data_IF_239078480113
#
_entry.id   IF_239078480113
#
_cell.length_a   1.000
_cell.length_b   1.000
_cell.length_c   1.000
_cell.angle_alpha   90.00
_cell.angle_beta   90.00
_cell.angle_gamma   90.00
#
_symmetry.space_group_name_H-M   'P 1'
#
loop_
_entity.id
_entity.type
_entity.pdbx_description
1 polymer ?
#
# COMPACT_ATOMS: atom_id res chain seq x y z
N UNK A 1 -5.78 38.32 12.04
CA UNK A 1 -5.09 37.37 10.95
C UNK A 1 -5.19 36.30 12.55
N UNK A 2 -5.94 35.46 11.74
CA UNK A 2 -6.12 33.56 12.41
C UNK A 2 -4.64 32.88 12.27
N UNK A 3 -3.80 32.02 13.19
CA UNK A 3 -2.97 31.03 12.13
C UNK A 3 -3.57 29.91 12.00
N UNK A 4 -3.33 29.77 10.81
CA UNK A 4 -3.41 27.18 10.33
C UNK A 4 -3.10 26.65 11.77
N UNK A 5 -3.57 25.54 11.80
CA UNK A 5 -3.05 24.40 12.77
C UNK A 5 -2.15 23.58 11.62
N UNK A 6 -2.45 23.38 10.82
CA UNK A 6 -1.36 23.08 9.67
C UNK A 6 -1.88 23.18 8.34
N UNK A 7 -0.81 22.87 7.55
CA UNK A 7 -0.89 22.74 6.07
C UNK A 7 -0.85 21.30 5.47
N UNK A 8 -1.27 20.88 4.40
CA UNK A 8 -1.53 19.67 3.86
C UNK A 8 -1.36 19.48 2.41
N UNK A 9 -0.16 18.74 1.85
CA UNK A 9 0.00 18.75 0.33
C UNK A 9 0.30 17.19 0.14
N UNK A 10 -0.16 17.04 -1.22
CA UNK A 10 0.00 15.65 -1.96
C UNK A 10 0.72 16.20 -3.42
N UNK A 11 1.92 16.16 -3.14
CA UNK A 11 2.42 16.77 -4.61
C UNK A 11 2.96 16.18 -5.57
N UNK A 12 2.97 16.35 -6.89
CA UNK A 12 2.96 15.76 -8.06
C UNK A 12 4.23 14.69 -8.46
N UNK A 13 3.60 13.68 -8.46
CA UNK A 13 4.85 12.59 -8.04
C UNK A 13 5.41 12.02 -9.08
N UNK A 14 5.98 12.91 -10.57
CA UNK A 14 6.57 12.94 -11.78
C UNK A 14 7.03 14.02 -12.11
N UNK A 15 8.60 13.84 -13.12
CA UNK A 15 9.03 15.01 -13.63
C UNK A 15 8.65 15.31 -14.87
N UNK A 16 7.75 14.69 -15.31
CA UNK A 16 7.46 14.99 -16.64
C UNK A 16 6.10 14.45 -16.73
N UNK A 17 5.76 14.70 -18.34
CA UNK A 17 4.87 13.86 -18.72
C UNK A 17 5.28 12.30 -19.51
N UNK A 18 6.06 12.71 -20.03
CA UNK A 18 6.78 11.25 -20.68
C UNK A 18 6.97 10.07 -19.59
N UNK A 19 7.60 10.57 -18.19
CA UNK A 19 8.06 9.74 -17.35
C UNK A 19 6.77 9.37 -16.51
N UNK A 20 5.55 10.44 -16.94
CA UNK A 20 4.43 9.78 -16.10
C UNK A 20 3.45 8.41 -17.45
N UNK A 21 3.85 8.53 -18.34
CA UNK A 21 3.36 8.27 -19.27
C UNK A 21 4.23 6.86 -19.69
N UNK A 22 5.22 6.64 -19.10
CA UNK A 22 5.79 5.20 -18.86
C UNK A 22 5.55 4.68 -17.57
N UNK A 23 5.54 5.39 -16.93
CA UNK A 23 4.73 4.48 -15.40
C UNK A 23 3.66 4.15 -15.81
N UNK A 24 2.52 4.49 -16.76
CA UNK A 24 1.35 3.97 -16.97
C UNK A 24 1.59 2.69 -18.14
N UNK A 25 2.51 3.00 -18.65
CA UNK A 25 2.78 2.03 -19.88
C UNK A 25 3.20 0.45 -18.90
N UNK A 26 3.81 0.90 -18.21
CA UNK A 26 4.62 -0.57 -17.62
C UNK A 26 3.41 -1.03 -16.83
N UNK A 27 2.77 -0.11 -16.26
CA UNK A 27 1.98 -1.01 -15.07
C UNK A 27 0.49 -1.61 -15.93
N UNK A 28 0.17 -0.65 -17.13
CA UNK A 28 -0.55 -1.82 -18.27
C UNK A 28 -0.11 -3.04 -18.04
N UNK A 29 0.62 -3.19 -18.88
CA UNK A 29 2.08 -4.23 -19.40
C UNK A 29 1.81 -5.73 -17.86
N UNK A 30 2.20 -4.93 -17.15
CA UNK A 30 1.66 -5.72 -15.84
C UNK A 30 0.82 -6.61 -15.39
N UNK A 31 -0.57 -5.65 -15.65
CA UNK A 31 -1.75 -5.95 -15.53
C UNK A 31 -2.23 -7.03 -16.99
N UNK A 32 -1.87 -6.76 -18.17
CA UNK A 32 -1.95 -7.27 -18.96
C UNK A 32 -1.57 -9.29 -18.89
N UNK A 33 -0.11 -9.12 -18.65
CA UNK A 33 0.71 -10.09 -17.77
C UNK A 33 -0.15 -11.32 -17.14
N UNK A 34 -0.43 -10.67 -15.76
CA UNK A 34 -1.65 -11.20 -14.90
C UNK A 34 -2.78 -11.76 -15.86
N UNK A 35 -3.32 -11.03 -16.54
CA UNK A 35 -4.86 -11.43 -17.29
C UNK A 35 -4.29 -12.29 -18.41
N UNK A 36 -3.27 -12.48 -18.75
CA UNK A 36 -3.00 -13.64 -19.76
C UNK A 36 -2.35 -14.95 -19.12
N UNK A 37 -1.99 -14.78 -18.33
CA UNK A 37 -1.58 -16.14 -17.15
C UNK A 37 -2.64 -16.60 -15.87
N UNK A 38 -3.68 -15.70 -16.01
CA UNK A 38 -5.18 -15.84 -15.82
C UNK A 38 -5.41 -17.11 -16.76
N UNK A 39 -5.67 -16.83 -18.31
CA UNK A 39 -5.88 -17.75 -18.99
C UNK A 39 -5.31 -18.85 -19.15
N UNK A 40 -3.80 -18.99 -19.16
CA UNK A 40 -2.94 -20.10 -19.19
C UNK A 40 -3.08 -21.86 -17.81
N UNK A 41 -3.73 -20.87 -16.89
CA UNK A 41 -3.92 -21.99 -15.96
C UNK A 41 -5.64 -22.18 -15.80
N UNK A 42 -6.12 -23.42 -16.91
CA UNK A 42 -6.84 -23.87 -17.36
C UNK A 42 -8.07 -23.57 -16.41
N UNK A 43 -9.03 -23.05 -16.97
CA UNK A 43 -10.77 -23.73 -17.08
C UNK A 43 -11.08 -23.11 -18.74
N UNK A 44 -10.53 -23.92 -19.41
CA UNK A 44 -11.45 -24.39 -21.08
C UNK A 44 -12.64 -24.54 -20.82
N UNK A 45 -13.82 -23.22 -21.34
CA UNK A 45 -14.94 -23.62 -21.75
C UNK A 45 -15.06 -21.86 -22.89
N UNK A 46 -14.85 -22.14 -23.82
CA UNK A 46 -15.71 -21.09 -24.90
C UNK A 46 -14.86 -19.95 -25.25
N UNK A 47 -14.70 -20.16 -27.71
CA UNK A 47 -15.28 -19.50 -28.27
C UNK A 47 -14.20 -18.39 -28.33
N UNK A 48 -13.18 -19.00 -29.10
CA UNK A 48 -12.71 -18.23 -30.32
C UNK A 48 -12.86 -16.64 -30.51
N UNK A 49 -12.38 -15.96 -29.31
CA UNK A 49 -12.09 -14.60 -29.15
C UNK A 49 -10.32 -14.36 -29.60
N UNK A 50 -9.95 -14.09 -30.76
CA UNK A 50 -8.34 -13.60 -31.12
C UNK A 50 -8.21 -12.51 -30.24
N UNK A 51 -7.45 -12.68 -29.48
CA UNK A 51 -7.36 -11.00 -28.79
C UNK A 51 -6.24 -10.26 -29.45
N UNK A 52 -7.05 -9.26 -30.09
CA UNK A 52 -6.22 -8.10 -30.72
C UNK A 52 -6.36 -6.90 -29.52
N UNK A 53 -5.13 -6.59 -29.53
CA UNK A 53 -4.93 -5.90 -28.33
C UNK A 53 -4.88 -4.32 -28.68
N UNK A 54 -5.85 -4.33 -29.42
CA UNK A 54 -6.14 -2.85 -30.30
C UNK A 54 -7.09 -2.11 -29.25
N UNK A 55 -8.32 -2.62 -28.23
CA UNK A 55 -9.27 -1.89 -27.72
C UNK A 55 -9.29 -2.02 -26.36
N UNK A 56 -8.32 -1.63 -25.84
CA UNK A 56 -8.85 -1.10 -24.50
C UNK A 56 -8.07 0.43 -24.14
N UNK A 57 -9.12 1.17 -24.30
CA UNK A 57 -8.36 2.07 -23.81
C UNK A 57 -8.65 1.79 -21.92
N UNK A 58 -7.25 1.65 -21.29
CA UNK A 58 -7.27 1.51 -20.32
C UNK A 58 -6.76 2.45 -19.26
N UNK A 59 -8.15 3.60 -19.54
CA UNK A 59 -8.36 4.29 -18.36
C UNK A 59 -7.37 4.27 -16.99
N UNK A 60 -6.64 5.05 -16.92
CA UNK A 60 -5.41 4.83 -15.34
C UNK A 60 -6.53 5.09 -14.64
N UNK A 61 -6.24 4.17 -13.51
CA UNK A 61 -7.08 4.02 -11.89
C UNK A 61 -7.05 5.71 -10.90
N UNK A 62 -6.31 6.23 -12.07
CA UNK A 62 -6.10 7.72 -11.27
C UNK A 62 -6.88 8.57 -12.32
N UNK A 63 -7.90 9.72 -11.62
CA UNK A 63 -8.91 11.10 -12.17
C UNK A 63 -7.99 12.03 -11.78
N UNK A 64 -7.32 12.05 -11.67
CA UNK A 64 -6.05 13.72 -11.34
C UNK A 64 -6.01 14.18 -12.45
N UNK A 65 -6.28 15.72 -13.06
CA UNK A 65 -5.43 16.19 -13.85
C UNK A 65 -4.08 16.39 -14.56
N UNK A 66 -3.10 16.47 -15.44
CA UNK A 66 -1.85 16.13 -15.57
C UNK A 66 -0.59 17.33 -14.47
N UNK A 67 -1.40 18.60 -14.32
CA UNK A 67 -0.51 19.34 -13.36
C UNK A 67 -0.83 18.53 -11.45
N UNK A 68 -1.78 17.54 -11.29
CA UNK A 68 -1.54 16.29 -9.88
C UNK A 68 -0.59 15.52 -10.31
N UNK A 69 -0.15 14.81 -11.79
CA UNK A 69 0.61 13.88 -11.86
C UNK A 69 1.96 14.29 -11.89
N UNK A 70 2.02 15.02 -12.75
CA UNK A 70 3.42 15.40 -13.29
C UNK A 70 4.09 17.15 -13.09
N UNK A 71 5.19 17.59 -12.53
CA UNK A 71 5.49 18.79 -12.62
C UNK A 71 7.20 18.89 -13.31
N UNK A 72 7.68 19.84 -13.58
CA UNK A 72 9.16 20.52 -13.93
C UNK A 72 9.92 19.57 -12.28
N UNK A 73 10.65 18.79 -12.46
CA UNK A 73 11.87 18.32 -11.31
C UNK A 73 10.96 17.61 -10.39
N UNK A 74 9.47 17.17 -10.75
CA UNK A 74 8.53 16.48 -10.18
C UNK A 74 8.94 16.39 -8.64
N UNK A 75 8.51 15.60 -7.56
CA UNK A 75 8.33 15.58 -5.96
C UNK A 75 8.78 16.18 -5.48
N UNK A 76 10.57 16.16 -5.41
CA UNK A 76 11.26 16.77 -4.65
C UNK A 76 11.36 18.60 -4.84
N UNK A 77 11.92 18.53 -6.32
CA UNK A 77 11.78 20.51 -6.38
C UNK A 77 10.43 20.84 -5.94
N UNK A 78 8.97 20.05 -6.11
CA UNK A 78 7.74 20.75 -5.70
C UNK A 78 8.28 21.09 -4.01
N UNK A 79 8.26 19.70 -3.74
CA UNK A 79 8.50 19.69 -1.62
C UNK A 79 9.67 20.84 -1.15
N UNK A 80 10.41 20.77 -2.21
CA UNK A 80 11.71 21.69 -2.00
C UNK A 80 11.55 23.15 -1.98
N UNK A 81 10.22 23.88 -3.18
CA UNK A 81 9.75 24.54 -3.39
C UNK A 81 9.25 25.39 -2.01
N UNK A 82 8.11 24.52 -1.78
CA UNK A 82 6.88 24.26 -0.33
C UNK A 82 7.52 25.01 0.66
N UNK A 83 8.90 23.99 0.88
CA UNK A 83 10.03 24.28 2.29
C UNK A 83 10.87 25.75 1.79
N UNK A 84 10.68 25.93 1.11
CA UNK A 84 11.56 27.56 0.79
C UNK A 84 10.46 28.65 0.99
N UNK A 85 9.52 28.27 0.58
CA UNK A 85 7.88 29.32 0.37
C UNK A 85 7.42 29.57 1.85
N UNK A 86 8.11 28.33 3.04
CA UNK A 86 7.22 28.36 4.07
C UNK A 86 7.93 29.05 5.38
N UNK A 87 9.44 28.91 5.06
CA UNK A 87 10.20 30.05 5.46
C UNK A 87 10.24 31.62 5.13
N UNK A 88 9.35 31.83 4.37
CA UNK A 88 8.66 33.35 4.04
C UNK A 88 7.82 33.67 5.06
N UNK A 89 6.62 32.86 4.98
CA UNK A 89 5.76 32.95 6.27
C UNK A 89 5.66 31.56 7.20
N UNK A 90 6.54 31.90 7.92
CA UNK A 90 6.61 30.68 9.12
C UNK A 90 5.75 30.94 10.38
N UNK A 91 5.04 31.93 10.56
CA UNK A 91 3.82 32.16 11.17
C UNK A 91 2.29 31.71 10.44
N UNK A 92 2.55 31.45 9.31
CA UNK A 92 1.13 31.10 8.59
C UNK A 92 0.31 30.16 9.48
N UNK A 93 1.17 28.64 9.48
CA UNK A 93 0.52 27.56 9.82
C UNK A 93 1.68 26.98 11.11
N UNK A 94 0.91 26.40 12.17
CA UNK A 94 1.73 25.91 13.60
C UNK A 94 2.71 24.85 13.09
N UNK A 95 1.95 23.60 11.55
CA UNK A 95 2.86 22.31 11.04
C UNK A 95 2.63 22.77 9.71
N UNK A 96 4.11 22.29 9.09
CA UNK A 96 3.45 22.33 7.24
C UNK A 96 4.01 20.99 7.03
N UNK A 97 3.11 20.45 6.41
CA UNK A 97 3.19 19.37 5.98
C UNK A 97 2.65 18.77 4.39
N UNK A 98 3.69 17.07 3.70
CA UNK A 98 3.87 17.32 3.03
C UNK A 98 3.73 15.76 2.62
N UNK A 99 2.99 15.22 1.77
CA UNK A 99 3.28 13.60 1.00
C UNK A 99 4.40 13.07 0.94
N UNK A 100 5.21 12.03 0.82
CA UNK A 100 6.86 11.88 0.01
C UNK A 100 5.85 10.16 -0.53
N UNK A 101 5.84 10.39 -1.76
CA UNK A 101 5.85 8.48 -1.94
C UNK A 101 7.15 8.08 -2.45
N UNK A 102 8.63 8.45 -2.72
CA UNK A 102 9.66 7.92 -2.65
C UNK A 102 10.62 8.25 -1.52
N UNK A 103 11.23 7.10 -1.23
CA UNK A 103 11.63 6.89 -0.19
C UNK A 103 13.39 7.74 -0.67
N UNK A 104 14.15 7.52 -1.47
CA UNK A 104 15.04 8.24 -2.15
C UNK A 104 15.00 9.97 -2.41
N UNK A 105 13.87 10.35 -2.14
CA UNK A 105 13.78 11.63 -2.10
C UNK A 105 13.79 12.00 -0.44
N UNK A 106 14.22 12.08 0.58
CA UNK A 106 13.95 11.75 2.02
C UNK A 106 15.05 12.70 2.32
N UNK A 107 16.56 12.11 2.06
CA UNK A 107 17.49 12.53 2.22
C UNK A 107 18.14 14.07 1.82
N UNK A 108 17.76 14.74 0.79
CA UNK A 108 17.49 15.63 0.10
C UNK A 108 16.58 16.94 0.74
N UNK A 109 15.39 16.11 0.97
CA UNK A 109 14.17 17.12 1.35
C UNK A 109 14.59 17.66 2.99
N UNK A 110 15.27 16.51 3.74
CA UNK A 110 15.79 17.08 5.02
C UNK A 110 17.04 17.74 5.30
N UNK A 111 17.97 17.88 4.36
CA UNK A 111 19.04 18.35 4.06
C UNK A 111 18.34 20.16 3.44
N UNK A 112 17.62 20.29 3.10
CA UNK A 112 16.30 21.75 2.88
C UNK A 112 15.69 22.22 3.84
N UNK A 113 15.36 21.08 4.69
CA UNK A 113 14.66 21.56 6.19
C UNK A 113 16.04 21.89 6.90
N UNK A 114 16.95 21.28 7.19
CA UNK A 114 18.19 22.03 7.98
C UNK A 114 18.49 23.21 7.79
N UNK A 115 18.80 23.56 6.41
CA UNK A 115 19.37 24.64 6.17
C UNK A 115 17.95 25.89 5.87
N UNK A 116 16.90 25.63 5.83
CA UNK A 116 15.70 26.56 6.46
C UNK A 116 15.33 26.94 7.15
N UNK A 117 16.18 26.33 8.65
CA UNK A 117 15.75 26.32 9.92
C UNK A 117 14.79 26.11 10.71
N UNK A 118 14.29 25.45 9.65
CA UNK A 118 12.94 24.51 10.56
C UNK A 118 13.51 23.61 12.42
N UNK A 119 12.72 24.47 13.09
CA UNK A 119 12.46 24.26 14.67
C UNK A 119 12.54 22.94 14.60
N UNK A 120 11.38 22.14 14.11
CA UNK A 120 11.26 21.13 14.48
C UNK A 120 10.48 19.99 12.92
N UNK A 121 11.21 18.49 13.12
CA UNK A 121 11.08 18.02 11.96
C UNK A 121 10.52 16.97 12.05
N UNK A 122 9.32 16.16 11.74
CA UNK A 122 8.82 14.98 12.60
C UNK A 122 8.68 13.91 10.83
N UNK A 123 8.94 12.91 10.57
CA UNK A 123 8.21 11.82 9.24
C UNK A 123 7.36 10.91 10.03
N UNK A 124 6.86 11.00 9.40
CA UNK A 124 5.30 9.93 9.78
C UNK A 124 5.35 8.67 8.97
N UNK A 125 5.35 7.60 9.15
CA UNK A 125 5.09 5.82 8.42
C UNK A 125 3.92 5.70 8.79
N UNK A 126 2.97 5.95 7.95
CA UNK A 126 1.63 5.20 7.75
C UNK A 126 1.45 4.42 6.39
N UNK A 127 1.03 2.85 6.92
CA UNK A 127 0.91 2.10 6.01
C UNK A 127 -0.86 1.70 6.38
N UNK A 128 -0.90 1.18 4.95
CA UNK A 128 -2.69 1.25 4.36
C UNK A 128 -2.83 -0.04 3.38
N UNK A 129 -2.52 -1.34 3.73
CA UNK A 129 -2.43 -2.46 2.81
C UNK A 129 -0.98 -2.47 2.37
N UNK A 130 -1.41 -2.92 1.56
CA UNK A 130 0.12 -2.78 0.27
C UNK A 130 1.13 -1.07 0.04
N UNK A 131 -0.33 -0.44 0.07
CA UNK A 131 0.35 1.41 0.45
C UNK A 131 0.83 1.75 1.90
N UNK A 132 2.35 1.96 1.32
CA UNK A 132 3.52 2.60 2.40
C UNK A 132 3.24 4.25 2.43
N UNK A 133 2.77 5.20 2.78
CA UNK A 133 2.46 6.71 2.46
C UNK A 133 3.79 7.65 3.78
N UNK A 134 4.10 8.34 3.55
CA UNK A 134 5.48 8.97 4.44
C UNK A 134 4.68 10.23 4.55
N UNK A 135 4.90 10.89 5.46
CA UNK A 135 4.15 12.81 5.63
C UNK A 135 5.43 12.81 6.32
N UNK A 136 5.73 14.17 5.78
CA UNK A 136 6.55 15.01 6.15
C UNK A 136 6.23 15.96 6.88
N UNK A 137 6.52 16.28 8.11
CA UNK A 137 5.79 17.51 8.51
C UNK A 137 7.14 18.35 9.50
N UNK A 138 6.57 19.75 8.97
CA UNK A 138 7.98 20.29 9.91
C UNK A 138 7.37 22.06 10.58
N UNK A 139 8.10 22.59 11.49
CA UNK A 139 7.16 23.60 12.60
C UNK A 139 8.06 24.41 12.38
N UNK A 140 8.41 26.12 12.37
CA UNK A 140 9.18 26.80 12.08
C UNK A 140 8.79 27.34 14.47
N UNK A 141 8.40 26.84 14.91
CA UNK A 141 7.71 27.48 16.40
C UNK A 141 8.73 26.52 17.27
N UNK A 142 9.42 26.90 18.15
CA UNK A 142 9.90 26.11 19.49
C UNK A 142 8.22 25.18 19.77
N UNK A 143 8.98 24.40 20.58
CA UNK A 143 7.74 23.30 21.67
C UNK A 143 7.17 23.77 22.24
N UNK A 144 7.33 25.16 22.91
CA UNK A 144 6.98 25.76 24.29
C UNK A 144 5.90 26.92 23.46
N UNK A 145 6.61 27.77 22.56
CA UNK A 145 5.37 28.59 21.27
C UNK A 145 4.30 27.86 20.80
N UNK A 146 4.70 26.59 20.11
CA UNK A 146 3.67 25.64 19.55
C UNK A 146 2.81 25.39 20.28
N UNK A 147 3.07 24.89 21.90
CA UNK A 147 1.82 24.50 22.95
C UNK A 147 1.13 25.74 23.04
N UNK A 148 1.72 26.91 23.40
CA UNK A 148 0.83 27.76 23.49
C UNK A 148 -0.68 27.82 22.84
N UNK A 149 0.22 28.02 21.24
CA UNK A 149 -0.52 28.22 20.26
C UNK A 149 -1.61 27.24 19.83
N UNK A 150 -1.21 26.08 20.33
CA UNK A 150 -2.32 24.80 20.09
C UNK A 150 -3.21 25.27 21.09
N UNK A 151 -2.77 25.88 22.21
CA UNK A 151 -3.77 25.91 23.69
C UNK A 151 -4.81 27.12 23.09
N UNK A 152 -4.44 28.17 22.70
CA UNK A 152 -4.78 29.51 22.00
C UNK A 152 -6.07 28.95 20.96
N UNK A 153 -5.53 28.09 19.89
CA UNK A 153 -6.24 27.80 19.23
C UNK A 153 -7.44 26.80 19.20
N UNK A 154 -7.35 26.03 20.67
CA UNK A 154 -8.47 25.07 21.35
C UNK A 154 -9.45 26.48 21.75
N UNK A 155 -10.90 26.20 21.33
CA UNK A 155 -11.97 26.65 22.22
C UNK A 155 -12.11 26.38 23.48
N UNK A 156 -11.79 27.02 24.89
CA UNK A 156 -12.59 26.66 26.03
C UNK A 156 -13.13 25.05 26.13
N UNK A 157 -12.90 24.36 26.03
CA UNK A 157 -13.90 22.90 26.11
C UNK A 157 -14.80 23.21 26.95
N UNK A 158 -15.80 23.87 27.13
CA UNK A 158 -16.92 23.87 28.04
C UNK A 158 -17.04 22.50 28.98
N UNK A 159 -16.71 22.27 30.32
CA UNK A 159 -15.93 21.54 31.03
C UNK A 159 -17.70 20.59 31.34
N UNK A 160 -17.53 19.40 30.49
CA UNK A 160 -18.69 18.35 30.75
C UNK A 160 -19.48 18.52 29.52
N UNK A 161 -19.83 17.75 28.44
CA UNK A 161 -20.55 17.70 27.20
C UNK A 161 -21.40 16.49 28.09
N UNK A 162 -22.36 16.41 28.37
CA UNK A 162 -23.10 15.02 28.98
C UNK A 162 -23.89 14.03 27.63
N UNK A 163 -23.23 14.38 26.63
CA UNK A 163 -23.55 13.34 25.43
C UNK A 163 -23.03 12.47 25.63
N UNK A 164 -22.80 11.09 26.29
CA UNK A 164 -22.32 9.92 25.83
C UNK A 164 -22.94 9.27 24.75
N UNK A 165 -22.19 9.48 23.46
CA UNK A 165 -22.26 9.10 22.24
C UNK A 165 -22.06 7.72 22.51
N UNK A 166 -23.01 6.52 22.42
CA UNK A 166 -23.08 5.23 22.71
C UNK A 166 -22.95 4.86 21.57
N UNK A 167 -21.41 4.20 21.28
CA UNK A 167 -21.01 3.95 20.08
C UNK A 167 -22.14 2.42 20.00
N UNK A 168 -22.37 2.12 18.43
CA UNK A 168 -23.48 1.19 17.85
C UNK A 168 -22.18 -0.28 18.67
N UNK A 169 -23.03 -1.17 18.99
CA UNK A 169 -21.85 -2.42 20.15
C UNK A 169 -21.53 -2.88 18.06
N UNK A 170 -20.54 -4.01 18.31
CA UNK A 170 -20.02 -4.51 17.46
C UNK A 170 -21.05 -4.98 16.71
N UNK A 171 -21.38 -4.64 15.00
CA UNK A 171 -22.06 -5.70 14.70
C UNK A 171 -21.74 -6.50 13.81
N UNK A 172 -22.62 -7.72 14.29
CA UNK A 172 -22.62 -9.33 14.09
C UNK A 172 -22.76 -9.36 12.46
N UNK A 173 -21.34 -9.42 11.81
CA UNK A 173 -21.60 -10.00 10.70
C UNK A 173 -21.90 -11.19 10.47
N UNK A 174 -22.84 -11.51 10.21
CA UNK A 174 -23.92 -13.20 9.59
C UNK A 174 -22.82 -12.96 8.41
N UNK A 175 -21.86 -14.01 8.33
CA UNK A 175 -21.62 -14.59 7.00
C UNK A 175 -22.27 -15.77 6.81
N UNK A 176 -23.57 -15.45 5.58
CA UNK A 176 -24.16 -16.81 5.46
C UNK A 176 -23.71 -17.59 4.58
N UNK A 177 -22.82 -18.23 5.25
CA UNK A 177 -22.39 -19.90 5.09
C UNK A 177 -22.60 -20.13 4.04
N UNK A 178 -21.87 -20.40 2.51
CA UNK A 178 -22.14 -21.10 1.15
C UNK A 178 -22.45 -21.93 1.36
N UNK A 179 -23.48 -22.85 1.89
CA UNK A 179 -23.70 -24.44 1.54
C UNK A 179 -22.78 -24.90 0.57
N UNK A 180 -21.87 -25.51 0.12
CA UNK A 180 -20.72 -26.48 -0.54
C UNK A 180 -21.59 -27.37 -1.00
N UNK A 181 -22.26 -27.30 -2.67
CA UNK A 181 -22.63 -28.56 -2.72
C UNK A 181 -21.78 -29.37 -3.44
N UNK A 182 -21.24 -30.12 -2.28
CA UNK A 182 -20.78 -31.80 -2.26
C UNK A 182 -21.67 -33.00 -1.89
N UNK A 183 -22.67 -32.78 -2.86
CA UNK A 183 -24.32 -33.91 -2.53
C UNK A 183 -24.78 -34.36 -4.17
N UNK A 184 -23.20 -34.74 -5.20
CA UNK A 184 -24.30 -35.01 -6.21
C UNK A 184 -23.08 -36.56 -7.01
N UNK A 185 -22.52 -36.88 -5.98
CA UNK A 185 -21.55 -38.03 -6.40
C UNK A 185 -21.87 -39.39 -5.45
N UNK A 186 -23.11 -39.61 -5.35
CA UNK A 186 -23.16 -40.93 -4.42
C UNK A 186 -24.68 -41.58 -5.19
N UNK A 187 -24.22 -41.82 -6.26
CA UNK A 187 -25.57 -42.90 -6.86
C UNK A 187 -24.90 -43.37 -8.33
N UNK A 188 -23.67 -44.30 -8.31
CA UNK A 188 -23.15 -45.42 -8.95
C UNK A 188 -22.09 -45.91 -8.80
N UNK A 189 -22.38 -46.95 -7.41
CA UNK A 189 -21.09 -47.66 -7.36
C UNK A 189 -21.70 -48.34 -5.99
N UNK A 190 -23.19 -49.41 -6.76
CA UNK A 190 -23.28 -50.36 -5.81
C UNK A 190 -24.32 -51.55 -6.87
N UNK A 191 -22.98 -51.90 -7.25
CA UNK A 191 -23.30 -53.35 -8.50
C UNK A 191 -22.31 -53.85 -9.26
N UNK A 192 -20.96 -54.41 -8.01
CA UNK A 192 -20.70 -55.72 -8.43
C UNK A 192 -19.50 -56.39 -7.38
N UNK A 193 -19.73 -56.87 -6.41
CA UNK A 193 -18.85 -58.13 -5.75
C UNK A 193 -19.08 -59.80 -6.39
N UNK A 194 -17.77 -60.42 -6.45
CA UNK A 194 -16.99 -61.23 -6.95
C UNK A 194 -16.21 -61.18 -7.65
N UNK A 195 -15.54 -61.37 -7.49
CA UNK A 195 -14.12 -63.01 -6.36
C UNK A 195 -12.85 -62.47 -6.18
N UNK A 196 -12.53 -63.06 -4.40
CA UNK A 196 -10.99 -63.38 -4.26
C UNK A 196 -10.60 -64.50 -5.19
N UNK A 197 -9.51 -65.14 -5.64
CA UNK A 197 -8.62 -65.63 -4.55
C UNK A 197 -7.34 -64.85 -3.75
N UNK A 198 -6.72 -65.58 -2.82
CA UNK A 198 -6.04 -65.15 -2.07
C UNK A 198 -4.46 -66.00 -2.46
N UNK A 199 -3.30 -65.02 -2.14
CA UNK A 199 -2.16 -65.23 -2.15
C UNK A 199 -0.79 -64.80 -1.55
N UNK A 200 -0.58 -64.90 -0.36
CA UNK A 200 1.02 -64.84 0.73
C UNK A 200 1.36 -63.54 1.10
N UNK A 201 1.95 -63.09 2.03
CA UNK A 201 2.37 -62.56 3.57
C UNK A 201 3.45 -61.99 3.17
N UNK A 202 3.65 -60.70 4.46
CA UNK A 202 4.35 -59.96 4.02
C UNK A 202 5.95 -60.03 4.41
N UNK A 203 6.97 -59.46 4.23
CA UNK A 203 7.85 -59.37 5.04
C UNK A 203 8.40 -57.77 4.88
N UNK A 204 9.02 -57.55 6.10
CA UNK A 204 9.38 -55.80 6.54
C UNK A 204 10.62 -55.17 6.45
N UNK A 205 10.53 -54.29 6.51
CA UNK A 205 11.92 -53.79 7.12
C UNK A 205 12.03 -52.13 6.86
N UNK A 206 12.08 -51.07 7.59
CA UNK A 206 12.35 -50.39 9.10
C UNK A 206 13.98 -50.75 8.85
N UNK A 207 14.97 -49.63 8.60
CA UNK A 207 15.40 -48.88 9.52
C UNK A 207 16.17 -47.91 8.98
N UNK A 208 16.50 -46.19 9.97
CA UNK A 208 17.32 -45.53 9.75
C UNK A 208 18.48 -45.96 10.63
N UNK A 209 19.59 -45.76 9.93
CA UNK A 209 20.63 -44.84 11.46
C UNK A 209 22.15 -44.77 10.95
N UNK A 210 22.55 -43.42 9.99
CA UNK A 210 24.18 -42.72 10.78
C UNK A 210 25.08 -43.33 10.58
N UNK A 211 26.30 -42.70 9.65
CA UNK A 211 27.38 -42.45 10.14
C UNK A 211 28.52 -41.56 9.52
N UNK A 212 29.03 -40.76 10.00
CA UNK A 212 30.29 -39.79 10.24
C UNK A 212 31.32 -39.54 9.07
N UNK A 213 32.31 -38.23 8.87
CA UNK A 213 33.75 -38.23 8.28
C UNK A 213 33.96 -37.42 7.73
N UNK A 214 34.38 -36.13 7.87
CA UNK A 214 35.23 -35.84 8.08
C UNK A 214 36.48 -35.64 7.12
N UNK A 215 36.47 -34.37 6.34
CA UNK A 215 38.13 -33.75 5.82
C UNK A 215 38.73 -34.19 4.21
N UNK A 216 39.25 -33.85 3.30
CA UNK A 216 39.70 -32.63 2.98
C UNK A 216 40.13 -32.03 1.85
N UNK A 217 40.62 -30.74 1.64
CA UNK A 217 41.36 -30.04 0.97
C UNK A 217 42.41 -30.87 0.56
N UNK A 218 43.52 -30.32 -0.53
CA UNK A 218 44.02 -29.37 -1.03
C UNK A 218 43.79 -28.38 -2.25
N UNK A 219 44.32 -27.19 -2.58
CA UNK A 219 44.81 -26.40 -3.45
C UNK A 219 44.41 -26.14 -4.78
#
# INVERSE_FOLDING_TARGET
DGVFAFTMCNPPFYESAAQAEEATSRKLRNLCNLSCKRQRSGDLRSTGSSFQPQDRSITRNFAGGDLELWCLGGEVQFVTSHIRESRQMPQSALWFTSLVSKDSSMPELLAELSNSGASCVKKLHVTAGDKKMRILAWSFYNEAERKKKIMDLLPDRPSTSQHSISLPGPRKFIIKKVKSNEDSKQHEQRGRLKSMPAGQRPVHNITNALRNGVSDRPS
#
